data_IF_254129142041
#
_entry.id   IF_254129142041
#
_cell.length_a   1.000
_cell.length_b   1.000
_cell.length_c   1.000
_cell.angle_alpha   90.00
_cell.angle_beta   90.00
_cell.angle_gamma   90.00
#
_symmetry.space_group_name_H-M   'P 1'
#
loop_
_entity.id
_entity.type
_entity.pdbx_description
1 polymer ?
#
# COMPACT_ATOMS: atom_id res chain seq x y z
N UNK A 1 -18.74 -2.60 -15.34
CA UNK A 1 -18.77 -1.64 -13.83
C UNK A 1 -18.19 -1.65 -12.77
N UNK A 2 -17.51 -0.74 -12.53
CA UNK A 2 -16.69 -0.58 -11.18
C UNK A 2 -17.17 -0.23 -9.95
N UNK A 3 -17.03 -1.04 -9.36
CA UNK A 3 -18.07 -0.83 -7.71
C UNK A 3 -16.69 -1.00 -6.22
N UNK A 4 -17.03 -0.25 -5.40
CA UNK A 4 -16.23 -0.04 -4.57
C UNK A 4 -17.28 -0.11 -3.32
N UNK A 5 -17.04 -1.83 -2.55
CA UNK A 5 -17.98 -1.77 -0.96
C UNK A 5 -17.28 -1.91 0.28
N UNK A 6 -17.69 -0.95 1.50
CA UNK A 6 -17.09 -0.53 2.26
C UNK A 6 -18.30 -1.16 3.51
N UNK A 7 -17.75 -2.25 3.86
CA UNK A 7 -18.42 -2.89 5.19
C UNK A 7 -17.69 -2.69 6.34
N UNK A 8 -18.32 -2.03 7.51
CA UNK A 8 -18.10 -1.87 8.74
C UNK A 8 -19.04 -2.66 9.74
N UNK A 9 -17.75 -3.79 10.58
CA UNK A 9 -18.00 -4.16 11.58
C UNK A 9 -17.04 -3.58 12.82
N UNK A 10 -17.86 -3.20 13.94
CA UNK A 10 -17.40 -2.74 15.02
C UNK A 10 -16.31 -1.66 14.46
N UNK A 11 -14.70 -2.01 14.81
CA UNK A 11 -13.79 -1.55 14.69
C UNK A 11 -13.26 -1.69 13.27
N UNK A 12 -13.44 -2.29 12.76
CA UNK A 12 -12.92 -3.42 11.65
C UNK A 12 -13.67 -2.76 10.36
N UNK A 13 -12.92 -2.05 9.70
CA UNK A 13 -13.09 -1.48 8.22
C UNK A 13 -12.90 -2.36 7.31
N UNK A 14 -13.95 -2.88 6.62
CA UNK A 14 -13.52 -3.74 5.53
C UNK A 14 -13.29 -2.90 3.84
N UNK A 15 -12.90 -2.41 2.75
CA UNK A 15 -12.96 -2.16 2.03
C UNK A 15 -12.52 -3.17 0.07
N UNK A 16 -13.89 -3.50 0.07
CA UNK A 16 -13.09 -4.34 -1.45
C UNK A 16 -13.79 -3.68 -2.91
N UNK A 17 -12.77 -4.05 -3.44
CA UNK A 17 -13.50 -3.35 -5.07
C UNK A 17 -13.50 -4.21 -6.07
N UNK A 18 -14.76 -4.02 -6.59
CA UNK A 18 -15.00 -5.35 -7.75
C UNK A 18 -14.71 -4.64 -9.16
N UNK A 19 -14.94 -5.56 -10.14
CA UNK A 19 -15.12 -4.93 -11.19
C UNK A 19 -15.70 -5.89 -12.44
N UNK A 20 -16.74 -5.31 -12.93
CA UNK A 20 -17.94 -6.21 -13.86
C UNK A 20 -18.39 -7.68 -12.49
N UNK A 21 -18.12 -7.54 -11.37
CA UNK A 21 -18.83 -8.63 -10.15
C UNK A 21 -17.77 -9.25 -9.78
N UNK A 22 -16.30 -9.10 -10.22
CA UNK A 22 -15.41 -9.70 -9.96
C UNK A 22 -14.00 -8.97 -9.02
N UNK A 23 -13.95 -9.51 -7.89
CA UNK A 23 -13.43 -8.94 -7.04
C UNK A 23 -11.63 -8.72 -7.32
N UNK A 24 -11.36 -7.36 -7.32
CA UNK A 24 -9.92 -7.13 -7.80
C UNK A 24 -9.09 -6.01 -6.62
N UNK A 25 -9.83 -5.94 -6.15
CA UNK A 25 -8.47 -5.20 -4.89
C UNK A 25 -9.25 -5.47 -3.18
N UNK A 26 -8.69 -6.14 -2.22
CA UNK A 26 -9.33 -6.08 -0.94
C UNK A 26 -8.43 -5.58 -0.01
N UNK A 27 -8.91 -4.85 0.56
CA UNK A 27 -7.92 -4.22 2.22
C UNK A 27 -9.04 -4.03 3.82
N UNK A 28 -8.58 -4.05 4.54
CA UNK A 28 -9.33 -4.11 5.80
C UNK A 28 -8.12 -3.74 6.71
N UNK A 29 -9.10 -2.85 7.93
CA UNK A 29 -7.77 -2.17 9.29
C UNK A 29 -8.89 -2.19 10.06
N UNK A 30 -8.24 -2.06 11.11
CA UNK A 30 -9.13 -1.50 13.14
C UNK A 30 -8.95 -0.52 12.68
N UNK A 31 -10.20 -0.07 13.35
CA UNK A 31 -9.78 1.76 14.13
C UNK A 31 -8.92 1.94 14.72
N UNK A 32 -8.72 1.27 15.99
CA UNK A 32 -7.63 1.78 17.11
C UNK A 32 -6.26 1.15 16.14
N UNK A 33 -6.11 0.63 15.35
CA UNK A 33 -4.92 0.58 14.51
C UNK A 33 -4.40 0.58 13.56
N UNK A 34 -5.38 2.19 13.31
CA UNK A 34 -4.58 3.19 12.54
C UNK A 34 -2.91 2.92 12.25
N UNK A 35 -2.39 2.58 11.18
CA UNK A 35 -1.28 2.14 11.76
C UNK A 35 -0.24 3.36 11.83
N UNK A 36 1.23 3.29 12.87
CA UNK A 36 1.81 4.69 13.03
C UNK A 36 2.48 5.26 11.84
N UNK A 37 2.54 4.31 11.36
CA UNK A 37 3.34 5.10 9.67
C UNK A 37 2.51 6.43 9.26
N UNK A 38 2.83 6.88 8.86
CA UNK A 38 2.53 9.03 8.54
C UNK A 38 2.21 9.57 9.74
N UNK A 39 2.16 8.86 11.20
CA UNK A 39 2.02 10.13 12.26
C UNK A 39 3.45 10.77 12.26
N UNK A 40 3.23 11.94 12.80
CA UNK A 40 3.98 12.85 13.25
C UNK A 40 3.80 12.98 14.96
N UNK A 41 5.16 12.91 15.05
CA UNK A 41 5.58 13.02 16.87
C UNK A 41 6.45 14.04 17.36
N UNK A 42 6.38 14.85 18.56
CA UNK A 42 7.51 15.67 19.01
C UNK A 42 8.37 14.35 19.77
N UNK A 43 9.15 13.89 19.21
CA UNK A 43 10.49 13.12 20.09
C UNK A 43 10.99 13.36 21.18
N UNK A 44 12.12 13.11 22.34
CA UNK A 44 13.05 13.16 22.68
C UNK A 44 13.92 12.16 22.03
N UNK A 45 15.49 12.29 22.19
CA UNK A 45 16.15 11.70 21.75
C UNK A 45 16.52 10.82 23.08
N UNK A 46 17.02 9.86 23.33
CA UNK A 46 17.15 9.38 24.41
C UNK A 46 19.27 8.55 24.37
N UNK A 47 19.67 8.30 23.01
CA UNK A 47 20.62 8.03 23.25
C UNK A 47 21.06 8.19 21.46
N UNK A 48 22.34 7.89 21.39
CA UNK A 48 23.14 8.35 20.15
C UNK A 48 23.81 7.30 19.82
N UNK A 49 23.59 6.65 18.90
CA UNK A 49 24.81 5.74 18.62
C UNK A 49 25.77 5.54 17.20
N UNK A 50 26.81 6.28 17.72
CA UNK A 50 27.81 6.73 16.65
C UNK A 50 28.43 5.46 15.54
N UNK A 51 28.51 4.25 16.13
CA UNK A 51 28.74 3.28 15.79
C UNK A 51 27.63 2.21 14.46
N UNK A 52 26.41 2.83 14.60
CA UNK A 52 25.39 2.36 13.95
C UNK A 52 24.93 3.58 12.85
N UNK A 53 25.17 5.01 13.39
CA UNK A 53 24.79 6.12 12.60
C UNK A 53 23.35 6.02 13.12
N UNK A 54 22.83 6.22 13.97
CA UNK A 54 21.68 6.40 14.47
C UNK A 54 21.30 6.72 15.73
N UNK A 55 20.23 7.36 16.09
CA UNK A 55 19.59 7.65 17.15
C UNK A 55 18.78 6.93 17.87
N UNK A 56 18.00 6.85 18.59
CA UNK A 56 16.65 6.26 19.77
C UNK A 56 16.34 7.10 20.26
N UNK A 57 14.67 7.51 19.81
CA UNK A 57 13.87 8.75 20.07
C UNK A 57 12.60 8.16 20.68
N UNK A 58 12.71 8.79 21.87
CA UNK A 58 11.42 8.45 22.72
C UNK A 58 10.25 8.98 21.89
N UNK A 59 8.84 8.54 21.57
CA UNK A 59 7.85 9.39 21.16
C UNK A 59 6.59 9.07 22.10
N UNK A 60 6.69 8.11 22.78
CA UNK A 60 5.80 8.07 23.95
C UNK A 60 4.87 6.68 23.44
N UNK A 61 5.93 5.79 22.30
CA UNK A 61 4.96 4.65 21.82
C UNK A 61 5.50 3.04 22.91
N UNK A 62 5.82 3.18 24.31
CA UNK A 62 6.35 2.29 25.16
C UNK A 62 7.78 1.95 24.33
N UNK A 63 8.17 1.52 23.84
CA UNK A 63 9.47 1.41 22.39
C UNK A 63 9.98 2.70 21.92
N UNK A 64 11.67 2.87 22.47
CA UNK A 64 12.21 3.77 21.33
C UNK A 64 12.06 3.91 19.90
N UNK A 65 11.51 4.91 19.18
CA UNK A 65 11.92 5.04 17.68
C UNK A 65 13.27 4.83 17.04
N UNK A 66 13.51 4.30 16.10
CA UNK A 66 14.53 4.09 15.55
C UNK A 66 14.85 5.49 14.12
N UNK A 67 15.87 6.46 14.50
CA UNK A 67 16.24 7.39 13.62
C UNK A 67 17.80 7.03 13.05
N UNK A 68 17.63 7.06 12.16
CA UNK A 68 18.63 7.22 11.04
C UNK A 68 19.66 8.13 10.73
N UNK A 69 20.93 8.32 10.10
CA UNK A 69 21.43 9.74 9.86
C UNK A 69 20.50 9.83 8.59
N UNK A 70 20.84 9.00 7.90
CA UNK A 70 20.12 9.69 6.66
C UNK A 70 18.60 10.16 6.56
N UNK A 71 17.80 9.89 7.67
CA UNK A 71 16.57 10.24 7.79
C UNK A 71 16.88 11.81 8.36
N UNK A 72 17.88 11.77 8.29
CA UNK A 72 18.51 13.72 9.20
C UNK A 72 18.72 14.20 8.35
N UNK A 73 19.53 14.07 7.56
CA UNK A 73 20.07 15.21 6.26
C UNK A 73 19.19 15.30 5.42
N UNK A 74 19.33 16.41 4.03
CA UNK A 74 18.66 17.34 3.83
C UNK A 74 17.96 16.16 2.44
N UNK A 75 16.88 16.00 2.05
CA UNK A 75 16.12 14.51 1.60
C UNK A 75 16.73 14.75 -0.10
N UNK A 76 17.04 16.26 -0.74
CA UNK A 76 17.37 16.16 -1.58
C UNK A 76 19.28 16.31 -1.78
N UNK A 77 19.78 15.37 -2.56
CA UNK A 77 21.02 14.42 -2.50
C UNK A 77 21.83 16.01 -3.17
N UNK A 78 21.83 16.57 -3.65
CA UNK A 78 22.26 18.24 -4.00
C UNK A 78 22.56 18.91 -3.14
N UNK A 79 21.78 19.05 -2.15
CA UNK A 79 21.42 19.97 -0.80
C UNK A 79 22.68 19.36 0.07
N UNK A 80 22.87 17.84 0.14
CA UNK A 80 23.57 16.93 0.87
C UNK A 80 24.89 17.52 0.98
N UNK A 81 25.56 17.86 2.03
CA UNK A 81 27.13 17.90 2.34
C UNK A 81 27.98 17.32 2.05
N UNK A 82 28.91 17.56 1.39
CA UNK A 82 30.07 16.63 0.62
C UNK A 82 30.34 15.24 1.39
N UNK A 83 30.82 15.71 2.74
CA UNK A 83 31.39 15.09 3.65
C UNK A 83 30.21 14.46 4.46
N UNK A 84 29.56 13.76 5.00
CA UNK A 84 28.30 13.31 5.44
C UNK A 84 28.99 12.96 7.04
N UNK A 85 28.15 14.24 7.89
CA UNK A 85 28.59 14.28 9.34
C UNK A 85 28.43 13.05 10.00
N UNK A 86 28.72 13.10 11.72
CA UNK A 86 28.85 12.02 11.94
C UNK A 86 27.12 11.78 13.00
N UNK A 87 26.22 11.68 13.46
CA UNK A 87 25.25 11.73 14.10
C UNK A 87 25.00 12.15 14.97
N UNK A 88 26.25 12.34 15.63
CA UNK A 88 26.76 13.22 17.26
C UNK A 88 26.84 14.67 16.68
N UNK A 89 27.08 14.76 15.70
CA UNK A 89 27.04 16.24 15.48
C UNK A 89 25.44 17.35 14.87
N UNK A 90 24.90 16.01 14.44
CA UNK A 90 23.26 16.38 14.14
C UNK A 90 22.39 16.48 15.36
N UNK A 91 22.77 15.28 16.16
CA UNK A 91 21.11 15.51 17.09
C UNK A 91 22.09 14.64 18.52
N UNK A 92 21.75 14.99 19.48
CA UNK A 92 22.32 14.63 21.12
C UNK A 92 21.24 14.39 21.65
N UNK A 93 21.55 13.68 23.19
CA UNK A 93 20.59 13.36 24.32
C UNK A 93 20.08 14.08 24.52
N UNK A 94 18.82 13.81 25.07
CA UNK A 94 17.56 15.28 25.31
C UNK A 94 17.51 15.80 24.63
N UNK A 95 18.01 15.97 23.20
CA UNK A 95 17.13 17.11 22.15
C UNK A 95 15.81 16.61 21.95
N UNK A 96 14.91 17.72 21.78
CA UNK A 96 13.09 17.57 20.49
C UNK A 96 13.58 17.65 19.63
N UNK A 97 13.03 17.05 19.45
CA UNK A 97 12.75 17.22 17.36
C UNK A 97 11.69 16.04 17.00
N UNK A 98 10.96 17.20 16.05
CA UNK A 98 9.61 16.40 15.56
C UNK A 98 10.25 15.07 14.18
N UNK A 99 9.19 14.13 14.77
CA UNK A 99 9.70 12.84 13.61
C UNK A 99 8.09 12.40 12.86
N UNK A 100 8.61 11.89 11.79
CA UNK A 100 7.15 10.92 11.09
C UNK A 100 7.60 9.82 11.47
N UNK A 101 6.99 8.83 11.76
CA UNK A 101 6.83 7.37 11.81
C UNK A 101 6.83 7.19 10.03
N UNK A 102 7.90 5.84 9.32
CA UNK A 102 8.21 5.34 8.09
C UNK A 102 7.69 4.36 8.41
N UNK A 103 8.19 3.23 9.41
CA UNK A 103 7.87 1.79 9.20
C UNK A 103 7.40 1.49 10.89
N UNK A 104 6.01 0.84 10.92
CA UNK A 104 5.48 0.27 12.27
C UNK A 104 6.72 -0.68 13.14
N UNK A 105 6.57 -1.00 14.30
CA UNK A 105 7.79 -1.49 15.03
C UNK A 105 7.23 -2.58 14.41
N UNK A 106 8.33 -3.99 14.50
CA UNK A 106 8.02 -5.48 14.45
C UNK A 106 8.95 -5.90 15.21
N UNK A 107 8.20 -6.93 15.90
CA UNK A 107 8.64 -7.51 17.02
C UNK A 107 9.51 -6.75 18.37
N UNK A 108 10.62 -7.04 18.29
CA UNK A 108 11.65 -6.43 19.37
C UNK A 108 11.92 -4.82 19.28
N UNK A 109 11.94 -4.33 18.17
CA UNK A 109 11.96 -3.17 17.57
C UNK A 109 10.95 -1.94 17.46
N UNK A 110 11.67 -1.29 18.06
CA UNK A 110 10.71 0.38 17.69
C UNK A 110 10.24 1.11 16.34
N UNK A 111 9.67 1.64 16.14
CA UNK A 111 8.81 2.11 15.01
C UNK A 111 10.44 2.86 14.28
N UNK A 112 10.33 2.97 12.67
CA UNK A 112 11.30 4.16 12.20
C UNK A 112 10.74 5.00 11.64
N UNK A 113 11.50 6.22 12.43
CA UNK A 113 11.45 7.73 12.08
C UNK A 113 11.96 8.09 11.56
N UNK A 114 11.53 9.76 10.56
CA UNK A 114 12.10 10.07 9.69
C UNK A 114 12.25 11.97 10.17
N UNK A 115 12.97 12.55 9.36
CA UNK A 115 12.49 13.98 9.16
C UNK A 115 12.18 14.22 7.87
N UNK A 116 12.35 13.40 7.35
CA UNK A 116 11.96 13.69 5.64
C UNK A 116 10.06 13.61 5.74
N UNK A 117 9.29 14.64 6.29
CA UNK A 117 7.86 14.54 6.14
C UNK A 117 7.26 14.64 4.99
N UNK A 118 6.25 13.82 4.81
CA UNK A 118 5.51 13.76 3.58
C UNK A 118 4.15 13.46 4.09
N UNK A 119 3.24 14.36 3.28
CA UNK A 119 1.50 14.48 3.53
C UNK A 119 0.81 14.60 2.27
N UNK A 120 0.61 13.20 2.22
CA UNK A 120 -0.46 12.71 0.88
C UNK A 120 -1.63 13.03 1.31
N UNK A 121 -1.89 13.87 -0.26
CA UNK A 121 -3.04 14.14 -0.57
C UNK A 121 -3.60 13.78 -1.33
N UNK A 122 -4.63 13.93 -2.21
CA UNK A 122 -5.50 12.98 -3.13
C UNK A 122 -4.99 13.35 -4.62
N UNK A 123 -4.16 14.48 -4.72
CA UNK A 123 -3.38 14.71 -6.22
C UNK A 123 -1.90 14.53 -5.78
N UNK A 124 -2.02 15.14 -4.89
CA UNK A 124 -0.23 15.29 -4.69
C UNK A 124 0.22 14.68 -3.37
N UNK A 125 1.43 14.95 -3.29
CA UNK A 125 2.28 14.67 -1.59
C UNK A 125 3.03 15.51 -1.70
N UNK A 126 2.69 16.62 -0.11
CA UNK A 126 3.54 17.44 0.24
C UNK A 126 4.51 17.10 1.17
N UNK A 127 5.91 17.81 0.49
CA UNK A 127 6.84 17.70 1.63
C UNK A 127 7.23 18.87 1.76
N UNK A 128 6.95 19.63 3.12
CA UNK A 128 7.56 20.78 4.01
C UNK A 128 9.14 21.17 3.52
N UNK A 129 9.84 20.21 3.04
CA UNK A 129 11.48 20.50 3.36
C UNK A 129 12.09 19.27 2.08
N UNK A 130 11.44 19.39 0.75
CA UNK A 130 12.51 18.61 0.02
C UNK A 130 12.80 19.43 -1.74
N UNK A 131 12.04 20.84 -1.76
CA UNK A 131 12.84 21.68 -2.55
C UNK A 131 12.91 21.20 -3.98
N UNK A 132 12.02 20.28 -4.69
CA UNK A 132 11.98 20.11 -5.83
C UNK A 132 10.52 19.54 -5.98
N UNK A 133 10.36 19.52 -7.23
CA UNK A 133 8.96 18.88 -8.20
C UNK A 133 9.65 17.26 -8.42
N UNK A 134 8.31 16.51 -8.02
CA UNK A 134 8.63 14.87 -8.96
C UNK A 134 6.79 14.58 -9.31
N UNK A 135 7.13 13.93 -10.48
CA UNK A 135 6.03 13.50 -10.83
C UNK A 135 5.91 12.25 -11.29
N UNK A 136 4.63 11.46 -11.20
CA UNK A 136 4.56 9.73 -10.69
C UNK A 136 4.95 9.42 -12.21
N UNK A 137 5.81 8.39 -12.06
CA UNK A 137 6.36 7.38 -13.13
C UNK A 137 5.45 6.61 -13.92
N UNK A 138 4.03 6.38 -13.81
CA UNK A 138 2.36 5.81 -13.60
C UNK A 138 1.99 6.84 -15.03
N UNK A 139 2.14 8.07 -14.76
CA UNK A 139 1.74 9.26 -16.07
C UNK A 139 2.84 9.10 -17.12
N UNK A 140 2.17 8.62 -18.05
CA UNK A 140 3.00 7.85 -19.13
C UNK A 140 3.09 8.94 -20.26
N UNK A 141 2.28 10.06 -20.82
CA UNK A 141 2.16 10.60 -21.64
C UNK A 141 2.86 12.09 -21.06
N UNK A 142 3.98 11.84 -22.21
CA UNK A 142 5.37 12.92 -22.03
C UNK A 142 4.90 14.45 -21.56
N UNK A 143 3.84 14.83 -22.60
CA UNK A 143 3.01 15.95 -22.77
C UNK A 143 2.75 16.62 -21.21
N UNK A 144 1.90 15.54 -20.40
CA UNK A 144 0.94 15.65 -19.63
C UNK A 144 2.22 15.68 -18.47
N UNK A 145 2.70 14.56 -18.09
CA UNK A 145 3.94 14.58 -17.09
C UNK A 145 4.92 16.56 -17.20
N UNK A 146 5.07 16.69 -18.62
CA UNK A 146 5.25 18.32 -18.43
C UNK A 146 4.55 19.25 -17.76
N UNK A 147 3.20 19.31 -18.65
CA UNK A 147 2.08 20.01 -17.86
C UNK A 147 1.88 20.09 -16.28
N UNK A 148 1.80 18.75 -15.80
CA UNK A 148 1.61 18.62 -14.53
C UNK A 148 2.77 19.40 -13.46
N UNK A 149 4.34 19.05 -14.37
CA UNK A 149 5.32 19.44 -13.26
C UNK A 149 5.46 21.10 -13.54
N UNK A 150 5.27 21.76 -14.66
CA UNK A 150 4.94 22.55 -14.64
C UNK A 150 4.11 23.72 -13.51
N UNK A 151 2.93 23.20 -13.48
CA UNK A 151 2.13 23.35 -12.43
C UNK A 151 2.71 23.16 -10.67
N UNK A 152 3.02 22.29 -10.68
CA UNK A 152 3.93 21.79 -9.52
C UNK A 152 4.59 22.96 -8.80
N UNK A 153 5.60 23.30 -9.82
CA UNK A 153 6.89 24.91 -9.45
C UNK A 153 6.44 25.87 -9.54
N UNK A 154 4.87 26.47 -9.84
CA UNK A 154 3.82 27.20 -9.77
C UNK A 154 4.13 27.27 -8.18
N UNK A 155 3.10 25.92 -7.61
CA UNK A 155 2.61 25.86 -6.94
C UNK A 155 3.58 26.28 -5.57
N UNK A 156 4.40 25.19 -5.76
CA UNK A 156 5.58 25.41 -4.60
C UNK A 156 6.50 26.82 -4.18
N UNK A 157 6.84 26.46 -3.07
CA UNK A 157 6.53 27.79 -2.58
C UNK A 157 8.21 27.31 -1.56
N UNK A 158 9.48 28.25 -1.45
CA UNK A 158 10.70 27.93 -1.60
C UNK A 158 11.28 26.84 -1.08
N UNK A 159 11.39 25.92 -0.38
CA UNK A 159 12.23 24.67 0.06
C UNK A 159 11.01 23.57 0.01
N UNK A 160 9.66 24.08 -0.08
CA UNK A 160 8.41 23.04 -0.36
C UNK A 160 9.34 22.13 -1.73
N UNK A 161 8.47 20.39 -1.67
CA UNK A 161 8.38 19.84 -2.52
C UNK A 161 7.41 19.25 -2.53
N UNK A 162 6.85 18.93 -3.32
CA UNK A 162 5.46 18.23 -4.53
C UNK A 162 5.45 16.99 -5.21
N UNK A 163 5.29 15.98 -4.95
CA UNK A 163 5.45 15.13 -5.66
C UNK A 163 3.79 15.09 -6.30
N UNK A 164 3.42 15.03 -7.44
CA UNK A 164 2.80 15.17 -8.12
C UNK A 164 2.04 13.46 -8.44
N UNK A 165 1.14 12.83 -7.90
CA UNK A 165 0.66 11.42 -7.88
C UNK A 165 -0.23 11.54 -9.18
N UNK A 166 -0.32 9.57 -9.62
CA UNK A 166 -0.97 9.62 -10.52
C UNK A 166 -2.41 9.94 -11.42
N UNK A 167 -2.91 10.19 -9.65
CA UNK A 167 -4.60 10.81 -9.88
C UNK A 167 -4.30 12.12 -10.47
N UNK A 168 -3.60 12.70 -10.29
CA UNK A 168 -3.24 14.27 -11.01
C UNK A 168 -3.24 14.31 -12.00
N UNK A 169 -3.54 13.04 -13.13
CA UNK A 169 -3.41 13.12 -14.24
C UNK A 169 -4.44 13.60 -14.77
N UNK A 170 -4.98 14.98 -15.86
CA UNK A 170 -6.04 15.39 -16.78
C UNK A 170 -7.00 16.44 -15.40
N UNK A 171 -5.93 16.56 -14.21
CA UNK A 171 -6.42 17.72 -13.59
C UNK A 171 -6.15 19.16 -13.62
N UNK A 172 -6.67 19.79 -13.22
CA UNK A 172 -6.72 21.54 -13.34
C UNK A 172 -6.08 21.90 -12.27
N UNK A 173 -5.34 23.12 -12.62
CA UNK A 173 -4.38 23.86 -11.43
C UNK A 173 -4.97 24.42 -10.27
N UNK A 174 -6.16 24.85 -10.50
CA UNK A 174 -7.33 24.80 -9.00
C UNK A 174 -7.49 23.82 -8.13
N UNK A 175 -7.65 22.59 -8.72
CA UNK A 175 -7.38 21.40 -8.02
C UNK A 175 -6.27 21.03 -7.15
N UNK A 176 -5.15 21.45 -8.03
CA UNK A 176 -4.09 20.73 -7.53
C UNK A 176 -3.60 21.45 -6.47
N UNK A 177 -4.18 23.06 -6.78
CA UNK A 177 -3.95 24.42 -5.77
C UNK A 177 -3.83 24.36 -4.44
N UNK A 178 -5.99 23.41 -4.68
CA UNK A 178 -6.28 23.77 -2.87
C UNK A 178 -6.13 22.41 -2.40
N UNK A 179 -5.43 21.52 -3.12
CA UNK A 179 -4.73 20.24 -2.44
C UNK A 179 -3.42 20.87 -1.82
N UNK A 180 -2.56 21.63 -2.99
CA UNK A 180 -1.13 21.75 -2.04
C UNK A 180 -1.72 23.19 -0.61
N UNK A 181 -2.56 23.69 -0.68
CA UNK A 181 -3.05 25.17 0.01
C UNK A 181 -3.15 24.08 1.81
N UNK A 182 -4.57 22.87 1.79
CA UNK A 182 -4.62 21.96 2.77
C UNK A 182 -3.88 21.77 2.97
N UNK A 183 -2.45 21.36 2.97
CA UNK A 183 -1.82 20.36 3.34
C UNK A 183 -0.46 20.77 3.84
N UNK A 184 -0.64 22.32 3.32
CA UNK A 184 0.45 23.39 3.80
C UNK A 184 0.19 24.24 5.18
N UNK A 185 -1.87 24.13 5.36
CA UNK A 185 -2.00 24.44 6.73
C UNK A 185 -1.96 23.45 7.35
N UNK A 186 -2.61 22.16 7.38
CA UNK A 186 -1.74 21.16 7.94
C UNK A 186 -1.03 20.92 8.54
N UNK A 187 0.26 21.35 7.77
CA UNK A 187 1.89 21.39 8.24
C UNK A 187 2.20 22.40 9.14
N UNK A 188 1.44 24.00 9.18
CA UNK A 188 1.94 24.71 9.81
C UNK A 188 0.96 24.02 11.13
N UNK A 189 -0.36 23.57 11.34
CA UNK A 189 -0.77 23.46 12.57
C UNK A 189 -0.09 22.07 13.37
N UNK A 190 0.61 21.41 12.55
CA UNK A 190 1.72 20.32 13.49
C UNK A 190 2.65 20.90 13.73
N UNK A 191 3.29 22.14 13.29
CA UNK A 191 4.63 22.70 13.71
C UNK A 191 3.99 24.24 14.77
N UNK A 192 3.07 24.66 15.01
CA UNK A 192 2.31 25.22 16.47
C UNK A 192 1.55 24.19 17.25
N UNK A 193 1.38 23.35 17.13
CA UNK A 193 1.40 22.26 17.93
C UNK A 193 2.66 21.42 18.66
N UNK A 194 3.84 21.48 17.78
CA UNK A 194 5.10 21.21 18.05
C UNK A 194 5.44 22.24 18.84
N UNK A 195 5.26 23.69 19.04
CA UNK A 195 5.87 24.39 19.46
C UNK A 195 5.06 24.63 21.01
N UNK A 196 3.99 24.29 20.85
CA UNK A 196 3.03 24.16 22.46
C UNK A 196 3.14 23.06 23.47
N UNK A 197 3.36 21.61 22.32
CA UNK A 197 3.92 20.37 23.18
C UNK A 197 5.15 20.22 23.68
N UNK A 198 5.32 19.29 25.30
CA UNK A 198 6.28 18.54 25.38
C UNK A 198 6.81 17.44 25.17
N UNK A 199 7.36 17.26 24.85
CA UNK A 199 8.02 15.40 23.98
C UNK A 199 8.06 14.68 25.32
N UNK A 200 7.42 13.38 25.04
CA UNK A 200 6.68 12.96 24.23
C UNK A 200 5.73 13.84 23.81
N UNK A 201 4.80 13.74 22.60
CA UNK A 201 3.60 13.95 22.12
C UNK A 201 3.24 13.74 20.62
N UNK A 202 1.92 13.18 20.57
CA UNK A 202 1.25 13.31 18.78
C UNK A 202 1.19 14.86 18.25
N UNK A 203 1.40 14.94 17.62
CA UNK A 203 1.19 16.22 16.71
C UNK A 203 -0.02 15.76 15.43
N UNK A 204 0.22 14.80 14.53
CA UNK A 204 -0.54 14.26 13.85
C UNK A 204 -0.79 12.79 13.44
N UNK A 205 -1.97 12.81 13.27
CA UNK A 205 -2.17 11.20 13.26
C UNK A 205 -3.05 11.17 11.66
N UNK A 206 -2.13 10.35 10.90
CA UNK A 206 -2.74 9.55 9.80
C UNK A 206 -3.88 9.79 9.73
N UNK A 207 -4.86 9.67 8.46
CA UNK A 207 -5.96 9.69 8.22
C UNK A 207 -6.25 8.16 8.41
N UNK A 208 -7.40 7.96 9.35
CA UNK A 208 -8.03 6.73 9.24
C UNK A 208 -8.20 5.56 7.87
N UNK A 209 -9.05 4.68 7.39
CA UNK A 209 -8.69 3.76 6.56
C UNK A 209 -10.38 4.61 5.30
N UNK A 210 -11.08 4.88 6.14
CA UNK A 210 -12.09 5.67 5.30
C UNK A 210 -11.37 6.77 4.93
N UNK A 211 -11.03 7.60 5.23
CA UNK A 211 -10.06 9.05 4.26
C UNK A 211 -9.48 8.33 3.20
N UNK A 212 -8.47 7.09 3.51
CA UNK A 212 -7.64 6.79 2.78
C UNK A 212 -7.92 5.87 1.70
N UNK A 213 -9.56 5.34 1.87
CA UNK A 213 -10.13 5.16 0.72
C UNK A 213 -10.54 5.64 -0.29
N UNK A 214 -11.58 6.80 0.14
CA UNK A 214 -11.93 7.64 -0.77
C UNK A 214 -10.31 8.63 -1.23
N UNK A 215 -9.30 8.93 -0.73
CA UNK A 215 -8.28 9.26 -1.33
C UNK A 215 -7.57 8.62 -2.18
N UNK A 216 -7.53 7.72 -1.94
CA UNK A 216 -6.49 6.28 -2.60
C UNK A 216 -6.84 5.59 -3.80
N UNK A 217 -7.83 5.32 -3.33
CA UNK A 217 -8.86 3.75 -3.98
C UNK A 217 -9.85 4.49 -4.79
N UNK A 218 -10.86 5.45 -4.60
CA UNK A 218 -11.91 6.12 -5.54
C UNK A 218 -11.24 6.74 -6.62
N UNK A 219 -11.49 6.54 -7.89
CA UNK A 219 -11.11 6.86 -8.68
C UNK A 219 -12.57 7.44 -9.89
N UNK A 220 -12.33 8.40 -10.45
CA UNK A 220 -13.38 8.67 -11.65
C UNK A 220 -14.18 7.46 -12.38
N UNK A 221 -13.52 6.85 -12.21
CA UNK A 221 -14.16 5.44 -12.93
C UNK A 221 -15.05 4.58 -12.05
N UNK A 222 -15.16 4.67 -11.25
CA UNK A 222 -16.16 4.07 -10.41
C UNK A 222 -17.02 4.49 -10.30
N UNK A 223 -18.07 3.36 -10.83
CA UNK A 223 -19.80 4.21 -11.05
C UNK A 223 -20.25 3.96 -9.87
N UNK A 224 -20.07 3.21 -8.14
CA UNK A 224 -20.44 3.09 -7.28
C UNK A 224 -19.83 2.84 -6.43
N UNK A 225 -20.23 3.55 -4.48
CA UNK A 225 -19.38 3.24 -3.82
C UNK A 225 -20.16 3.47 -2.72
N UNK A 226 -20.90 1.83 -1.94
CA UNK A 226 -21.28 1.70 -1.05
C UNK A 226 -20.52 1.40 0.35
N UNK A 227 -21.64 1.87 1.35
CA UNK A 227 -21.46 1.27 2.59
C UNK A 227 -22.09 1.11 3.42
N UNK A 228 -22.21 0.11 4.19
CA UNK A 228 -23.52 -0.14 5.53
C UNK A 228 -23.43 0.12 6.88
N UNK A 229 -22.14 1.19 7.33
CA UNK A 229 -22.14 1.73 8.64
C UNK A 229 -22.48 3.24 8.75
N UNK A 230 -23.91 3.41 8.98
CA UNK A 230 -24.07 4.96 9.04
C UNK A 230 -23.64 5.90 9.92
N UNK A 231 -23.06 5.22 10.34
CA UNK A 231 -22.08 6.52 11.42
C UNK A 231 -20.67 7.19 10.66
N UNK A 232 -20.34 5.80 9.83
CA UNK A 232 -19.18 6.25 8.79
C UNK A 232 -19.46 6.53 7.76
N UNK A 233 -21.25 6.44 6.87
CA UNK A 233 -21.46 7.09 5.89
C UNK A 233 -21.76 8.82 5.83
N UNK A 234 -21.73 9.16 7.25
CA UNK A 234 -21.69 10.74 7.38
C UNK A 234 -20.58 11.23 7.33
N UNK A 235 -19.96 10.45 7.74
CA UNK A 235 -18.36 11.06 7.41
C UNK A 235 -17.84 11.43 5.72
N UNK A 236 -18.27 9.79 5.49
CA UNK A 236 -17.73 9.60 3.84
C UNK A 236 -18.46 10.32 3.24
N UNK A 237 -19.73 10.75 3.78
CA UNK A 237 -20.49 12.28 2.73
C UNK A 237 -19.55 13.66 2.71
N UNK A 238 -18.84 13.52 4.11
CA UNK A 238 -18.29 14.93 4.27
C UNK A 238 -16.72 15.02 3.82
N UNK A 239 -16.00 13.75 3.69
CA UNK A 239 -14.97 13.36 2.75
C UNK A 239 -15.07 13.24 1.50
N UNK A 240 -16.35 13.01 1.01
CA UNK A 240 -16.59 13.16 -0.58
C UNK A 240 -16.61 14.70 -0.92
N UNK A 241 -17.39 15.54 -0.38
CA UNK A 241 -17.30 16.91 -0.33
C UNK A 241 -16.47 17.51 -0.45
N UNK A 242 -16.10 17.10 0.53
CA UNK A 242 -13.81 17.87 0.36
C UNK A 242 -13.80 17.88 -0.62
N UNK A 243 -13.21 16.40 -0.77
CA UNK A 243 -11.89 15.69 -1.57
C UNK A 243 -12.19 15.40 -3.15
N UNK A 244 -13.65 15.15 -3.40
CA UNK A 244 -14.19 14.76 -4.70
C UNK A 244 -15.55 15.18 -4.81
N UNK A 245 -16.45 16.08 -4.87
CA UNK A 245 -17.54 16.52 -4.77
C UNK A 245 -18.25 16.37 -6.23
N UNK A 246 -17.85 15.54 -6.99
CA UNK A 246 -18.23 15.51 -8.09
C UNK A 246 -18.74 13.62 -8.17
N UNK A 247 -17.82 12.94 -7.36
CA UNK A 247 -17.85 11.70 -6.84
C UNK A 247 -19.74 11.32 -5.87
N UNK A 248 -19.56 12.94 -5.37
CA UNK A 248 -20.73 12.52 -4.07
C UNK A 248 -21.89 11.88 -3.76
N UNK A 249 -22.28 12.07 -4.91
CA UNK A 249 -23.55 11.30 -5.55
C UNK A 249 -23.67 9.83 -6.19
N UNK A 250 -22.33 9.28 -5.68
CA UNK A 250 -22.59 7.93 -6.19
C UNK A 250 -22.17 7.65 -4.80
N UNK A 251 -22.36 7.63 -3.64
CA UNK A 251 -22.62 6.49 -2.26
C UNK A 251 -23.26 6.48 -2.06
N UNK A 252 -23.89 5.83 -2.12
CA UNK A 252 -24.94 4.65 -1.60
C UNK A 252 -24.97 3.99 0.39
N UNK A 253 -25.91 4.07 1.24
CA UNK A 253 -26.02 3.38 1.80
C UNK A 253 -26.47 1.96 1.67
N UNK A 254 -26.51 1.37 2.46
CA UNK A 254 -26.44 -0.16 2.37
C UNK A 254 -27.15 -0.45 3.43
N UNK A 255 -28.73 -0.53 3.79
CA UNK A 255 -29.51 -0.71 4.59
C UNK A 255 -30.00 -2.40 5.25
N UNK A 256 -28.53 -2.61 6.07
CA UNK A 256 -28.65 -4.15 6.30
C UNK A 256 -29.63 -4.87 6.95
N UNK A 257 -30.38 -4.00 7.99
CA UNK A 257 -31.37 -4.31 8.32
C UNK A 257 -32.88 -4.67 7.49
N UNK A 258 -32.95 -4.01 5.82
CA UNK A 258 -33.91 -4.03 4.82
C UNK A 258 -33.48 -5.33 3.73
N UNK A 259 -32.50 -5.83 3.95
CA UNK A 259 -31.84 -6.81 2.94
C UNK A 259 -31.52 -8.26 3.42
N UNK A 260 -31.60 -8.28 5.29
CA UNK A 260 -31.39 -9.34 5.29
C UNK A 260 -29.96 -10.15 5.10
N UNK A 261 -29.13 -9.64 4.38
CA UNK A 261 -27.97 -10.09 4.09
C UNK A 261 -26.74 -9.14 4.41
N UNK A 262 -25.38 -9.24 4.57
CA UNK A 262 -24.63 -8.46 4.21
C UNK A 262 -24.12 -7.86 2.99
N UNK A 263 -23.40 -6.50 3.09
CA UNK A 263 -23.05 -5.79 1.77
C UNK A 263 -22.34 -6.91 0.97
N UNK A 264 -21.33 -7.65 1.80
CA UNK A 264 -20.90 -8.22 0.67
C UNK A 264 -21.03 -9.77 0.16
N UNK A 265 -22.15 -10.45 1.60
CA UNK A 265 -22.80 -11.18 0.48
C UNK A 265 -23.77 -11.17 -0.25
N UNK A 266 -24.65 -9.81 -0.21
CA UNK A 266 -25.15 -9.32 -1.25
C UNK A 266 -24.74 -8.92 -2.81
N UNK A 267 -23.45 -8.88 -2.71
CA UNK A 267 -22.70 -8.62 -3.57
C UNK A 267 -21.35 -10.26 -4.15
N UNK A 268 -21.68 -10.87 -3.29
CA UNK A 268 -21.11 -12.42 -3.55
C UNK A 268 -19.57 -11.81 -3.67
N UNK A 269 -19.10 -11.20 -2.22
CA UNK A 269 -17.44 -10.84 -2.25
C UNK A 269 -16.90 -11.59 -0.89
N UNK A 270 -18.17 -12.28 -0.13
CA UNK A 270 -17.62 -12.99 0.74
C UNK A 270 -16.90 -13.96 0.16
N UNK A 271 -17.90 -15.12 -0.83
CA UNK A 271 -17.15 -16.37 -1.50
C UNK A 271 -16.18 -15.99 -1.99
N UNK A 272 -15.88 -15.39 -2.55
CA UNK A 272 -14.37 -14.53 -3.25
C UNK A 272 -13.07 -14.57 -2.54
N UNK A 273 -13.59 -13.86 -1.31
CA UNK A 273 -12.54 -13.69 -0.58
C UNK A 273 -11.96 -15.01 0.15
N UNK A 274 -13.20 -15.74 0.29
CA UNK A 274 -12.38 -16.81 0.88
C UNK A 274 -11.97 -18.11 -0.30
N UNK A 275 -12.34 -17.87 -1.59
CA UNK A 275 -11.62 -18.50 -2.71
C UNK A 275 -10.36 -17.89 -2.54
N UNK A 276 -10.18 -16.59 -2.88
CA UNK A 276 -8.98 -15.78 -2.79
C UNK A 276 -7.77 -15.98 -2.10
N UNK A 277 -8.10 -16.19 -0.22
CA UNK A 277 -7.51 -17.13 0.59
C UNK A 277 -7.18 -18.46 0.62
N UNK A 278 -7.82 -18.88 -0.09
CA UNK A 278 -7.49 -20.68 -0.10
C UNK A 278 -6.04 -20.67 -0.56
N UNK A 279 -5.77 -21.83 0.26
CA UNK A 279 -4.30 -22.27 -0.45
C UNK A 279 -3.87 -22.74 -1.85
N UNK A 280 -4.76 -23.56 -2.49
CA UNK A 280 -5.27 -24.27 -3.70
C UNK A 280 -6.07 -23.18 -4.11
N UNK A 281 -6.08 -22.44 -5.40
CA UNK A 281 -6.68 -21.59 -6.55
C UNK A 281 -6.92 -22.47 -7.65
N UNK A 282 -8.00 -22.05 -7.92
CA UNK A 282 -8.36 -23.40 -9.40
C UNK A 282 -8.04 -22.22 -10.47
N UNK A 283 -8.02 -22.00 -11.37
CA UNK A 283 -7.94 -21.95 -12.59
C UNK A 283 -9.26 -22.03 -13.95
N UNK A 284 -10.13 -21.15 -14.74
CA UNK A 284 -10.94 -21.55 -15.58
C UNK A 284 -10.47 -22.52 -16.40
N UNK A 285 -9.03 -22.62 -16.62
CA UNK A 285 -8.77 -23.49 -17.77
C UNK A 285 -8.03 -24.89 -16.64
N UNK A 286 -9.01 -25.05 -16.04
CA UNK A 286 -8.63 -26.23 -14.80
C UNK A 286 -7.60 -26.18 -14.52
N UNK A 287 -6.42 -25.44 -14.72
CA UNK A 287 -5.18 -25.40 -13.95
C UNK A 287 -5.34 -25.12 -12.30
N UNK A 288 -4.41 -25.19 -11.38
CA UNK A 288 -4.39 -24.18 -10.24
C UNK A 288 -3.20 -23.79 -9.87
N UNK A 289 -3.35 -22.95 -8.77
CA UNK A 289 -2.33 -22.14 -8.41
C UNK A 289 -2.06 -22.77 -6.91
N UNK A 290 -0.74 -23.00 -6.48
CA UNK A 290 -0.88 -23.83 -4.99
C UNK A 290 0.41 -22.10 -4.47
N UNK A 291 -0.01 -21.54 -2.99
CA UNK A 291 0.43 -20.42 -2.81
C UNK A 291 1.08 -20.94 -1.30
N UNK A 292 2.13 -20.91 -1.17
CA UNK A 292 2.91 -20.57 0.09
C UNK A 292 3.66 -19.31 0.09
N UNK A 293 3.52 -19.08 1.70
CA UNK A 293 4.41 -18.24 1.97
C UNK A 293 5.52 -18.62 3.44
N UNK A 294 6.29 -17.85 3.49
CA UNK A 294 7.79 -18.48 4.43
C UNK A 294 7.52 -17.35 5.10
N UNK A 295 8.63 -16.94 5.79
CA UNK A 295 9.13 -15.99 6.42
C UNK A 295 9.93 -15.38 5.58
N UNK A 296 11.00 -15.12 4.60
CA UNK A 296 11.52 -14.72 3.90
C UNK A 296 10.64 -14.15 2.50
N UNK A 297 9.93 -15.29 2.07
CA UNK A 297 9.33 -14.90 0.55
C UNK A 297 8.40 -15.71 0.15
N UNK A 298 7.71 -15.20 -0.83
CA UNK A 298 6.03 -15.97 -1.18
C UNK A 298 6.84 -16.62 -2.59
N UNK A 299 6.07 -18.46 -2.48
CA UNK A 299 6.28 -19.13 -3.29
C UNK A 299 5.01 -19.35 -3.86
N UNK A 300 4.92 -19.42 -5.45
CA UNK A 300 3.84 -19.97 -6.18
C UNK A 300 3.97 -20.56 -7.88
N UNK A 301 2.97 -22.14 -7.09
CA UNK A 301 3.43 -22.90 -8.03
C UNK A 301 2.29 -23.28 -9.03
N UNK A 302 2.76 -23.22 -10.46
CA UNK A 302 1.47 -23.34 -11.48
C UNK A 302 1.51 -25.18 -12.25
N UNK A 303 0.08 -25.47 -12.07
CA UNK A 303 0.25 -26.69 -12.21
C UNK A 303 -1.04 -26.85 -12.81
N UNK A 304 -0.94 -27.52 -14.58
CA UNK A 304 -1.70 -28.04 -15.10
C UNK A 304 -2.97 -28.82 -14.35
N UNK A 305 -3.88 -28.79 -15.24
CA UNK A 305 -5.00 -29.67 -15.17
C UNK A 305 -4.50 -31.07 -16.43
N UNK A 306 -5.57 -31.76 -15.82
CA UNK A 306 -5.11 -33.62 -16.72
C UNK A 306 -5.74 -33.37 -18.15
N UNK A 307 -6.14 -32.35 -18.23
CA UNK A 307 -6.83 -31.57 -19.75
C UNK A 307 -5.66 -31.48 -20.51
N UNK A 308 -5.27 -32.16 -21.63
CA UNK A 308 -4.46 -31.47 -22.93
C UNK A 308 -5.32 -30.58 -23.72
N UNK A 309 -5.94 -29.72 -23.79
CA UNK A 309 -5.72 -29.31 -24.80
C UNK A 309 -5.96 -29.97 -26.52
N UNK A 310 -7.49 -29.57 -27.59
CA UNK A 310 -6.97 -29.74 -28.84
C UNK A 310 -6.01 -29.57 -29.55
N UNK A 311 -5.10 -28.19 -29.05
CA UNK A 311 -4.20 -27.48 -29.98
C UNK A 311 -2.88 -27.87 -29.64
N UNK A 312 -2.51 -28.83 -28.85
CA UNK A 312 -0.91 -29.49 -28.91
C UNK A 312 -0.44 -28.67 -27.07
N UNK A 313 0.33 -29.62 -26.85
CA UNK A 313 0.90 -29.48 -25.32
C UNK A 313 1.34 -27.85 -24.87
N UNK A 314 1.98 -27.60 -25.87
CA UNK A 314 2.74 -25.95 -25.74
C UNK A 314 2.24 -24.79 -25.66
N UNK A 315 0.70 -24.62 -26.45
CA UNK A 315 -0.44 -23.95 -26.49
C UNK A 315 -1.33 -23.94 -25.34
N UNK A 316 -1.47 -25.14 -24.94
CA UNK A 316 -2.24 -24.83 -23.20
C UNK A 316 -1.37 -24.79 -22.53
N UNK A 317 -0.30 -24.92 -22.17
CA UNK A 317 1.09 -24.11 -21.18
C UNK A 317 0.54 -23.38 -21.55
N UNK A 318 0.77 -22.61 -22.77
CA UNK A 318 0.84 -21.29 -22.74
C UNK A 318 -0.17 -20.50 -22.06
N UNK A 319 -1.06 -21.08 -22.77
CA UNK A 319 -2.25 -20.49 -22.32
C UNK A 319 -3.12 -20.54 -20.50
N UNK A 320 -2.90 -21.60 -20.04
CA UNK A 320 -2.90 -21.91 -18.26
C UNK A 320 -1.56 -20.50 -17.80
N UNK A 321 0.09 -20.92 -18.59
CA UNK A 321 0.65 -19.61 -17.68
C UNK A 321 0.12 -18.07 -18.09
N UNK A 322 -0.15 -18.06 -18.86
CA UNK A 322 -1.22 -16.58 -19.26
C UNK A 322 -2.18 -16.08 -18.29
N UNK A 323 -3.09 -17.04 -18.00
CA UNK A 323 -4.62 -17.46 -17.11
C UNK A 323 -3.72 -16.52 -15.32
N UNK A 324 -2.95 -17.72 -15.38
CA UNK A 324 -1.52 -17.90 -13.94
C UNK A 324 -1.33 -16.38 -13.60
N UNK A 325 -0.91 -15.80 -14.71
CA UNK A 325 -0.35 -14.44 -14.48
C UNK A 325 -1.36 -13.61 -14.08
N UNK A 326 -2.47 -13.41 -14.78
CA UNK A 326 -3.11 -12.27 -14.68
C UNK A 326 -4.23 -12.89 -13.21
N UNK A 327 -4.40 -14.42 -12.88
CA UNK A 327 -4.72 -14.00 -11.67
C UNK A 327 -3.59 -13.81 -10.28
N UNK A 328 -2.50 -14.43 -10.29
CA UNK A 328 -1.70 -14.18 -9.12
C UNK A 328 -1.62 -12.57 -9.47
N UNK A 329 -1.26 -11.74 -10.42
CA UNK A 329 -1.25 -9.79 -10.13
C UNK A 329 -2.59 -9.58 -9.01
N UNK A 330 -3.84 -10.71 -9.49
CA UNK A 330 -4.81 -10.18 -8.62
C UNK A 330 -4.76 -10.49 -7.31
N UNK A 331 -4.62 -11.81 -7.39
CA UNK A 331 -4.35 -12.13 -5.96
C UNK A 331 -3.31 -11.87 -5.17
N UNK A 332 -2.17 -10.77 -5.71
CA UNK A 332 -1.05 -10.54 -4.75
C UNK A 332 -1.77 -8.96 -4.13
N UNK A 333 -2.65 -8.58 -4.76
CA UNK A 333 -3.27 -7.08 -4.51
C UNK A 333 -4.47 -7.75 -3.17
N UNK A 334 -5.41 -8.73 -3.92
CA UNK A 334 -6.29 -9.11 -2.19
C UNK A 334 -5.98 -9.37 -1.32
N UNK A 335 -4.79 -10.38 -1.32
CA UNK A 335 -3.69 -11.02 -0.13
C UNK A 335 -2.60 -10.14 0.37
N UNK A 336 -2.94 -8.76 -0.47
CA UNK A 336 -1.47 -7.53 0.31
C UNK A 336 -0.18 -7.92 0.55
N UNK A 337 0.00 -9.12 -0.28
CA UNK A 337 1.44 -9.30 -0.31
C UNK A 337 2.25 -8.80 -0.56
N UNK A 338 3.38 -8.85 0.48
CA UNK A 338 5.23 -7.80 -0.17
C UNK A 338 6.04 -8.75 0.65
N UNK A 339 7.29 -8.26 -0.18
CA UNK A 339 8.60 -8.65 -0.24
C UNK A 339 9.06 -9.73 -1.50
N UNK A 340 9.65 -10.57 -1.47
CA UNK A 340 10.21 -11.57 -2.44
C UNK A 340 8.91 -12.49 -2.84
N UNK A 341 8.85 -12.81 -3.78
CA UNK A 341 7.92 -14.03 -4.78
C UNK A 341 8.28 -14.05 -5.70
N UNK A 342 8.53 -15.50 -5.71
CA UNK A 342 8.95 -16.24 -6.89
C UNK A 342 8.04 -17.31 -7.58
N UNK A 343 7.85 -17.08 -9.00
CA UNK A 343 6.71 -18.55 -9.28
C UNK A 343 7.49 -19.12 -10.04
N UNK A 344 6.98 -20.57 -9.63
CA UNK A 344 7.37 -21.47 -10.58
C UNK A 344 6.21 -21.93 -11.65
N UNK A 345 5.71 -21.51 -13.08
CA UNK A 345 5.67 -21.40 -13.88
C UNK A 345 5.63 -22.50 -14.77
N UNK A 346 4.36 -23.27 -15.37
CA UNK A 346 4.49 -24.83 -16.21
C UNK A 346 5.47 -24.54 -17.16
N UNK A 347 6.48 -25.63 -17.63
CA UNK A 347 7.97 -25.54 -18.28
C UNK A 347 7.07 -24.62 -19.82
N UNK A 348 8.31 -24.08 -20.54
CA UNK A 348 7.51 -23.43 -21.58
C UNK A 348 8.73 -23.75 -22.84
N UNK A 349 8.56 -24.52 -23.51
CA UNK A 349 9.63 -24.56 -24.81
C UNK A 349 10.18 -23.29 -25.64
N UNK A 350 9.19 -22.70 -25.95
CA UNK A 350 8.92 -21.21 -26.57
C UNK A 350 9.29 -19.74 -26.07
N UNK A 351 10.66 -19.79 -26.00
CA UNK A 351 11.04 -18.23 -25.14
C UNK A 351 10.26 -17.33 -25.46
N UNK A 352 9.81 -17.11 -26.64
CA UNK A 352 8.49 -15.65 -27.15
C UNK A 352 7.55 -15.81 -26.08
N UNK A 353 6.84 -17.09 -25.52
CA UNK A 353 5.78 -17.67 -24.75
C UNK A 353 6.30 -17.36 -23.56
N UNK A 354 7.60 -17.48 -22.82
CA UNK A 354 8.29 -16.74 -21.56
C UNK A 354 8.14 -15.16 -21.55
N UNK A 355 8.46 -14.37 -22.25
CA UNK A 355 9.02 -13.10 -22.62
C UNK A 355 7.19 -12.86 -22.86
N UNK A 356 6.23 -13.10 -23.28
CA UNK A 356 4.87 -12.65 -22.91
C UNK A 356 4.26 -12.69 -21.72
N UNK A 357 4.18 -14.05 -21.20
CA UNK A 357 3.85 -14.41 -19.69
C UNK A 357 4.26 -13.23 -18.87
N UNK A 358 5.87 -13.22 -18.95
CA UNK A 358 6.85 -11.89 -18.13
C UNK A 358 6.31 -10.48 -18.32
N UNK A 359 6.12 -10.03 -19.47
CA UNK A 359 5.50 -8.79 -20.50
C UNK A 359 3.87 -8.85 -19.53
N UNK A 360 2.93 -9.68 -19.16
CA UNK A 360 1.67 -9.82 -18.71
C UNK A 360 1.73 -9.32 -17.24
N UNK A 361 2.87 -9.53 -16.22
CA UNK A 361 2.78 -9.67 -15.20
C UNK A 361 3.21 -8.23 -14.93
N UNK A 362 4.56 -7.78 -16.00
CA UNK A 362 5.35 -6.43 -16.37
C UNK A 362 3.87 -5.21 -16.44
N UNK A 363 3.42 -5.71 -17.03
CA UNK A 363 1.65 -5.43 -17.05
C UNK A 363 0.98 -4.69 -16.23
N UNK A 364 0.82 -5.95 -15.26
CA UNK A 364 0.18 -5.40 -13.88
C UNK A 364 0.93 -4.64 -12.82
N UNK A 365 2.20 -5.19 -13.12
CA UNK A 365 2.72 -4.14 -11.88
C UNK A 365 3.08 -3.02 -12.16
N UNK A 366 3.01 -2.72 -13.23
CA UNK A 366 2.94 -0.84 -13.90
C UNK A 366 1.85 -0.27 -12.89
N UNK A 367 0.31 -1.35 -12.98
CA UNK A 367 -1.03 -1.13 -12.70
C UNK A 367 -0.95 -0.82 -10.99
N UNK A 368 -0.15 -1.23 -10.63
CA UNK A 368 -0.60 -2.14 -8.84
C UNK A 368 -0.02 -0.34 -8.50
N UNK A 369 -0.87 -0.11 -7.06
CA UNK A 369 -0.61 1.18 -6.54
C UNK A 369 0.46 0.81 -5.73
N UNK A 370 0.67 -0.58 -5.09
CA UNK A 370 1.88 -0.51 -4.70
C UNK A 370 3.04 -0.70 -5.42
N UNK A 371 4.29 -0.16 -5.37
CA UNK A 371 5.56 -0.48 -6.42
C UNK A 371 5.51 -2.38 -6.23
N UNK A 372 5.73 -2.49 -7.23
CA UNK A 372 5.85 -4.18 -8.22
C UNK A 372 7.26 -4.33 -8.80
N UNK A 373 8.03 -4.66 -8.83
CA UNK A 373 9.13 -4.86 -9.92
C UNK A 373 9.47 -6.29 -9.96
N UNK A 374 9.22 -6.59 -11.45
CA UNK A 374 9.28 -8.28 -12.06
C UNK A 374 10.93 -7.91 -12.69
N UNK A 375 11.79 -8.77 -12.10
CA UNK A 375 13.37 -9.27 -12.12
C UNK A 375 13.09 -10.39 -13.33
N UNK A 376 12.61 -10.91 -13.91
CA UNK A 376 12.82 -11.83 -14.66
C UNK A 376 12.92 -13.01 -14.06
N UNK A 377 13.01 -13.83 -15.73
CA UNK A 377 13.42 -15.63 -15.24
C UNK A 377 14.99 -15.68 -14.63
N UNK A 378 14.69 -16.92 -14.10
CA UNK A 378 16.31 -16.94 -13.09
C UNK A 378 16.74 -18.27 -14.14
N UNK A 379 17.93 -18.78 -13.82
CA UNK A 379 18.36 -19.98 -14.53
C UNK A 379 17.84 -21.26 -14.42
N UNK A 380 17.07 -21.10 -13.59
CA UNK A 380 16.64 -23.01 -13.01
C UNK A 380 14.70 -22.20 -13.26
N UNK A 381 14.65 -21.37 -14.29
CA UNK A 381 12.95 -21.36 -15.06
C UNK A 381 12.04 -20.86 -13.88
N UNK A 382 12.04 -20.07 -13.01
CA UNK A 382 11.68 -19.01 -11.79
C UNK A 382 11.50 -18.02 -12.32
N UNK A 383 10.09 -17.25 -12.30
CA UNK A 383 9.49 -16.13 -12.55
C UNK A 383 10.34 -15.18 -10.68
N UNK A 384 11.16 -14.13 -11.09
CA UNK A 384 11.14 -13.61 -10.12
C UNK A 384 10.68 -12.43 -10.19
N UNK A 385 9.86 -11.64 -8.92
CA UNK A 385 9.26 -10.13 -8.21
C UNK A 385 9.23 -9.76 -7.08
N UNK A 386 9.60 -8.51 -7.01
CA UNK A 386 9.08 -7.98 -5.59
C UNK A 386 7.69 -6.80 -5.60
N UNK A 387 7.52 -6.88 -4.29
CA UNK A 387 6.08 -5.80 -4.51
C UNK A 387 6.67 -5.49 -2.99
N UNK A 388 6.10 -4.26 -2.63
CA UNK A 388 6.69 -3.48 -1.64
C UNK A 388 6.07 -3.96 -0.60
N UNK A 389 5.97 -4.41 0.62
CA UNK A 389 5.37 -4.25 2.00
C UNK A 389 4.75 -3.48 2.29
N UNK A 390 3.49 -2.91 2.23
CA UNK A 390 3.11 -1.27 2.84
C UNK A 390 2.52 -1.52 3.89
N UNK A 391 1.59 -2.55 4.46
CA UNK A 391 0.89 -3.15 5.06
C UNK A 391 1.24 -4.59 5.93
N UNK A 392 0.85 -5.04 7.27
CA UNK A 392 0.84 -6.61 7.44
C UNK A 392 0.16 -7.32 7.21
N UNK A 393 0.20 -8.24 5.87
CA UNK A 393 -0.59 -8.85 4.82
C UNK A 393 -2.27 -9.27 5.45
N UNK A 394 -3.10 -8.75 4.82
CA UNK A 394 -4.47 -9.23 4.96
C UNK A 394 -4.84 -10.31 5.43
N UNK A 395 -3.99 -11.46 4.92
CA UNK A 395 -4.22 -13.12 5.31
C UNK A 395 -3.61 -12.94 6.85
N UNK A 396 -2.54 -12.67 7.28
CA UNK A 396 -2.53 -12.49 8.90
C UNK A 396 -3.47 -11.85 9.67
N UNK A 397 -4.36 -11.12 9.45
CA UNK A 397 -5.08 -10.36 9.84
C UNK A 397 -6.87 -11.24 9.75
N UNK A 398 -6.91 -12.55 8.89
CA UNK A 398 -7.54 -12.93 8.66
C UNK A 398 -7.62 -14.51 9.18
N UNK A 399 -6.41 -14.80 8.94
CA UNK A 399 -6.20 -15.88 9.87
C UNK A 399 -5.75 -16.20 10.90
N UNK A 400 -5.68 -17.52 12.04
CA UNK A 400 -5.07 -17.30 13.22
C UNK A 400 -4.45 -18.88 12.96
N UNK A 401 -2.56 -18.94 13.74
CA UNK A 401 -2.16 -19.87 13.53
C UNK A 401 -2.73 -21.13 14.21
N UNK A 402 -2.49 -22.19 13.51
CA UNK A 402 -2.81 -23.64 13.67
C UNK A 402 -2.36 -24.44 15.05
N UNK A 403 -3.62 -24.28 16.08
CA UNK A 403 -2.88 -24.96 17.59
C UNK A 403 -1.97 -26.00 17.18
N UNK A 404 -2.58 -26.83 16.17
CA UNK A 404 -1.93 -28.35 16.17
C UNK A 404 -0.62 -28.64 15.59
N UNK A 405 -0.54 -27.30 14.47
CA UNK A 405 0.59 -27.68 13.94
C UNK A 405 1.77 -26.19 13.70
N UNK A 406 0.94 -25.43 14.39
CA UNK A 406 1.63 -23.87 14.58
C UNK A 406 1.90 -23.25 13.07
N UNK A 407 1.49 -23.55 12.26
CA UNK A 407 1.52 -23.11 10.65
C UNK A 407 2.17 -24.16 9.67
N UNK A 408 2.71 -25.12 10.02
CA UNK A 408 3.44 -25.93 8.89
C UNK A 408 2.47 -27.16 8.55
N UNK A 409 1.50 -27.29 8.48
CA UNK A 409 0.49 -28.10 8.08
C UNK A 409 0.87 -29.14 8.37
N UNK A 410 2.18 -30.05 9.00
CA UNK A 410 2.95 -31.15 9.35
C UNK A 410 2.95 -31.28 11.23
N UNK A 411 2.40 -32.42 11.46
CA UNK A 411 2.07 -33.03 12.75
C UNK A 411 3.19 -33.75 12.92
N UNK A 412 4.16 -34.02 13.75
CA UNK A 412 5.00 -34.97 14.43
C UNK A 412 4.63 -35.89 14.54
N UNK A 413 4.66 -37.54 13.88
CA UNK A 413 4.09 -38.51 14.90
C UNK A 413 4.64 -39.13 15.31
N UNK A 414 5.92 -38.88 15.90
CA UNK A 414 7.10 -39.31 17.09
C UNK A 414 6.26 -39.13 17.99
N UNK A 415 5.70 -40.30 19.19
CA UNK A 415 4.98 -40.39 20.04
C UNK A 415 6.39 -40.59 21.41
N UNK A 416 6.36 -39.83 21.90
CA UNK A 416 7.30 -39.69 23.29
C UNK A 416 6.65 -40.80 24.21
#
# INVERSE_FOLDING_TARGET
MKRMLMHGHGELLQTAVLMDGRLIDFFMEKSESSGLVGNVYKGRVVNVLPGMQAAFVDIGLGKNAFLYIDDLLHPHLEKQPEHKPSITELVKPGQELVVQVMKEPMGSKGARVTTHFTLPGRWLVYMPIAGYVGVSKKIMAESERSRIRMIGERLRQGEEGIIMRTAAEGECEESLGADVEHLRQLWTSVLERADQAKAPAELHREAGLLRRAVRDTLTDDMDEVWLDDPSRYSEAVSLLKEMTPHLAGRLKLFETRKEKASLFDRFGVTDQIEAAFSPRIRLESGGSLVWDETEALTVIDVNTAKYIGATGLEDTVFKTNMEAADEIARLLRIRDIGGIIVIDFIDMENESNREKVMARLSEWAKKDRTKCTVFGWTRLGLLELTRRKARDNAARQLTERCPSCGGTGKKSSFHS
#
